data_IF_310873433437
#
_entry.id   IF_310873433437
#
_cell.length_a   1.000
_cell.length_b   1.000
_cell.length_c   1.000
_cell.angle_alpha   90.00
_cell.angle_beta   90.00
_cell.angle_gamma   90.00
#
_symmetry.space_group_name_H-M   'P 1'
#
loop_
_entity.id
_entity.type
_entity.pdbx_description
1 polymer ?
#
# COMPACT_ATOMS: atom_id res chain seq x y z
N UNK A 1 9.21 18.28 -0.37
CA UNK A 1 8.26 17.89 -0.54
C UNK A 1 8.74 16.51 0.39
N UNK A 2 7.12 16.12 1.01
CA UNK A 2 7.41 15.36 1.51
C UNK A 2 8.19 13.58 1.48
N UNK A 3 8.69 13.31 2.60
CA UNK A 3 10.04 11.58 2.10
C UNK A 3 8.65 10.75 2.48
N UNK A 4 8.36 10.36 1.15
CA UNK A 4 7.66 8.91 2.01
C UNK A 4 8.47 7.33 1.67
N UNK A 5 8.80 7.21 2.99
CA UNK A 5 9.06 5.81 3.45
C UNK A 5 8.50 4.79 3.18
N UNK A 6 8.59 4.08 2.15
CA UNK A 6 7.90 2.98 1.92
C UNK A 6 8.74 1.60 2.65
N UNK A 7 7.93 0.10 2.70
CA UNK A 7 8.52 -1.04 2.70
C UNK A 7 8.22 -1.64 1.27
N UNK A 8 8.93 -1.79 0.46
CA UNK A 8 8.37 -3.26 -0.89
C UNK A 8 8.59 -4.42 -0.69
N UNK A 9 7.83 -5.15 -0.89
CA UNK A 9 7.93 -6.32 -1.24
C UNK A 9 8.21 -7.24 -2.67
N UNK A 10 9.12 -8.53 -2.87
CA UNK A 10 9.14 -8.85 -3.76
C UNK A 10 8.13 -9.22 -4.92
N UNK A 11 8.10 -9.36 -6.09
CA UNK A 11 6.88 -9.48 -7.40
C UNK A 11 6.56 -11.20 -6.90
N UNK A 12 7.25 -11.70 -6.61
CA UNK A 12 7.21 -13.73 -6.18
C UNK A 12 6.37 -13.67 -5.02
N UNK A 13 6.12 -12.49 -3.89
CA UNK A 13 5.68 -12.81 -2.87
C UNK A 13 3.86 -13.47 -3.11
N UNK A 14 3.35 -14.54 -2.68
CA UNK A 14 2.32 -14.58 -2.96
C UNK A 14 1.07 -13.64 -2.43
N UNK A 15 0.26 -13.73 -3.50
CA UNK A 15 -0.97 -12.58 -3.53
C UNK A 15 -1.40 -12.61 -2.40
N UNK A 16 -2.08 -13.76 -1.63
CA UNK A 16 -2.71 -13.90 -0.59
C UNK A 16 -2.06 -13.19 0.48
N UNK A 17 -0.90 -13.36 0.34
CA UNK A 17 0.10 -12.92 1.53
C UNK A 17 -0.12 -11.78 1.60
N UNK A 18 0.22 -10.60 0.50
CA UNK A 18 0.83 -9.54 0.71
C UNK A 18 -0.83 -9.04 0.87
N UNK A 19 -2.04 -9.35 0.02
CA UNK A 19 -3.41 -8.78 0.29
C UNK A 19 -3.62 -8.95 1.76
N UNK A 20 -3.47 -9.87 2.49
CA UNK A 20 -3.71 -10.09 4.05
C UNK A 20 -2.92 -9.22 5.20
N UNK A 21 -1.67 -8.97 4.53
CA UNK A 21 -0.86 -8.33 5.73
C UNK A 21 -1.07 -6.28 4.90
N UNK A 22 -1.68 -6.16 4.21
CA UNK A 22 -1.69 -4.37 3.86
C UNK A 22 -3.63 -4.50 4.42
N UNK A 23 -4.28 -5.37 4.35
CA UNK A 23 -5.95 -5.12 5.02
C UNK A 23 -5.57 -5.38 6.22
N UNK A 24 -4.28 -6.15 6.61
CA UNK A 24 -4.33 -6.10 8.41
C UNK A 24 -3.49 -4.58 8.87
N UNK A 25 -2.92 -4.11 8.40
CA UNK A 25 -2.24 -3.10 8.32
C UNK A 25 -3.66 -1.80 8.83
N UNK A 26 -4.39 -1.82 7.00
CA UNK A 26 -5.35 -1.06 6.83
C UNK A 26 -6.85 -0.77 8.45
N UNK A 27 -6.74 -2.34 8.95
CA UNK A 27 -7.49 -2.79 9.99
C UNK A 27 -7.57 -1.98 11.22
N UNK A 28 -6.17 -2.19 11.38
CA UNK A 28 -5.18 -1.48 12.54
C UNK A 28 -4.77 -0.61 12.76
N UNK A 29 -4.11 0.35 11.68
CA UNK A 29 -4.15 1.59 11.65
C UNK A 29 -4.10 2.80 12.80
N UNK A 30 -5.15 2.57 12.82
CA UNK A 30 -4.91 3.02 14.66
C UNK A 30 -4.11 2.77 15.27
N UNK A 31 -4.20 1.73 15.39
CA UNK A 31 -3.72 0.65 16.52
C UNK A 31 -1.81 1.19 16.74
N UNK A 32 -1.51 0.83 15.23
CA UNK A 32 -0.28 1.59 14.69
C UNK A 32 0.22 2.72 15.64
N UNK A 33 -0.97 3.89 15.20
CA UNK A 33 -0.65 5.00 15.64
C UNK A 33 -0.61 5.39 17.07
N UNK A 34 -1.38 4.83 18.07
CA UNK A 34 -1.25 4.84 19.04
C UNK A 34 -0.06 4.56 19.74
N UNK A 35 0.89 3.08 19.35
CA UNK A 35 1.79 2.23 19.63
C UNK A 35 2.95 2.93 19.07
N UNK A 36 3.32 3.94 18.02
CA UNK A 36 4.10 5.04 17.67
C UNK A 36 3.81 5.79 16.92
N UNK A 37 4.16 7.10 17.33
CA UNK A 37 3.46 8.40 16.57
C UNK A 37 3.62 8.41 15.32
N UNK A 38 4.79 7.94 14.95
CA UNK A 38 5.44 8.05 13.32
C UNK A 38 4.05 7.46 12.50
N UNK A 39 3.46 6.50 12.69
CA UNK A 39 2.43 6.33 11.82
C UNK A 39 0.87 6.68 11.70
N UNK A 40 1.05 7.84 12.50
CA UNK A 40 -0.44 8.59 12.83
C UNK A 40 -0.44 9.42 11.43
N UNK A 41 0.75 9.73 10.09
CA UNK A 41 -0.01 9.99 8.82
C UNK A 41 -0.50 8.86 7.96
N UNK A 42 -0.07 7.66 8.22
CA UNK A 42 -0.87 6.36 7.70
C UNK A 42 -1.81 6.22 8.31
N UNK A 43 -2.17 6.43 9.57
CA UNK A 43 -3.73 5.98 9.70
C UNK A 43 -4.71 6.89 9.70
N UNK A 44 -3.99 8.35 9.32
CA UNK A 44 -5.47 9.28 8.70
C UNK A 44 -5.61 9.15 7.33
N UNK A 45 -4.66 8.39 6.84
CA UNK A 45 -4.61 8.51 5.11
C UNK A 45 -3.91 7.29 4.77
N UNK A 46 -4.53 6.09 5.07
CA UNK A 46 -3.75 4.68 5.06
C UNK A 46 -3.97 4.41 3.08
N UNK A 47 -5.12 4.70 2.81
CA UNK A 47 -4.96 4.38 0.87
C UNK A 47 -4.34 5.79 0.14
N UNK A 48 -4.96 6.35 0.78
CA UNK A 48 -3.90 7.86 -0.20
C UNK A 48 -2.68 7.90 0.49
N UNK A 49 -1.84 7.45 1.05
CA UNK A 49 -0.34 7.22 1.21
C UNK A 49 -0.13 5.54 0.21
N UNK A 50 -0.41 4.79 -0.15
CA UNK A 50 -0.60 3.95 -1.35
C UNK A 50 -0.53 4.44 -2.35
N UNK A 51 -1.45 5.47 -2.76
CA UNK A 51 -1.88 5.82 -4.04
C UNK A 51 -0.32 7.23 -3.97
N UNK A 52 0.19 7.51 -3.37
CA UNK A 52 0.85 8.39 -3.57
C UNK A 52 2.23 8.20 -3.49
N UNK A 53 2.64 6.53 -2.78
CA UNK A 53 3.70 5.86 -2.69
C UNK A 53 3.70 5.28 -4.93
N UNK A 54 2.64 4.91 -5.10
CA UNK A 54 2.62 4.48 -6.50
C UNK A 54 3.18 5.70 -7.50
N UNK A 55 2.63 6.81 -7.18
CA UNK A 55 2.51 7.98 -8.10
C UNK A 55 4.46 8.56 -7.86
N UNK A 56 4.72 8.20 -6.51
CA UNK A 56 6.08 8.73 -6.71
C UNK A 56 6.83 7.96 -7.55
N UNK A 57 6.52 6.66 -8.07
CA UNK A 57 7.47 5.59 -8.29
C UNK A 57 6.58 5.23 -9.43
N UNK A 58 6.33 5.65 -10.37
CA UNK A 58 5.52 5.31 -11.85
C UNK A 58 6.34 4.34 -12.78
N UNK A 59 7.21 3.51 -12.59
CA UNK A 59 7.97 2.99 -13.26
C UNK A 59 7.67 1.94 -12.34
N UNK A 60 7.66 1.26 -11.39
CA UNK A 60 7.74 0.32 -10.24
C UNK A 60 6.03 -0.44 -10.36
N UNK A 61 6.30 -1.70 -10.53
CA UNK A 61 4.73 -2.52 -10.98
C UNK A 61 4.37 -2.21 -9.45
N UNK A 62 2.72 -2.69 -9.51
CA UNK A 62 2.56 -2.71 -8.14
C UNK A 62 2.35 -4.42 -7.80
N UNK A 63 2.11 -4.42 -6.62
CA UNK A 63 2.54 -6.05 -6.40
C UNK A 63 0.89 -6.14 -6.23
N UNK A 64 0.32 -7.51 -6.87
CA UNK A 64 -0.87 -8.01 -6.87
C UNK A 64 -1.76 -7.84 -5.84
N UNK A 65 -1.34 -7.86 -4.69
CA UNK A 65 -2.17 -8.23 -3.27
C UNK A 65 -2.28 -6.82 -2.81
N UNK A 66 -2.07 -5.61 -3.59
CA UNK A 66 -2.24 -4.32 -3.56
C UNK A 66 -2.36 -4.01 -4.01
N UNK A 67 -2.80 -4.26 -5.74
CA UNK A 67 -3.53 -3.76 -6.73
C UNK A 67 -5.11 -4.26 -6.15
N UNK A 68 -5.06 -5.52 -5.75
CA UNK A 68 -6.65 -6.08 -5.35
C UNK A 68 -7.06 -5.24 -4.13
N UNK A 69 -6.14 -4.80 -2.95
CA UNK A 69 -6.62 -3.94 -1.54
C UNK A 69 -7.66 -2.63 -2.14
N UNK A 70 -6.49 -2.13 -3.65
CA UNK A 70 -6.97 -1.07 -3.75
C UNK A 70 -8.33 -0.71 -4.77
N UNK A 71 -8.30 -1.78 -5.91
CA UNK A 71 -9.55 -2.00 -6.34
C UNK A 71 -10.39 -1.97 -5.60
N UNK A 72 -11.13 -2.98 -4.37
CA UNK A 72 -11.60 -3.22 -3.26
C UNK A 72 -12.11 -1.56 -2.83
N UNK A 73 -10.99 -1.23 -2.42
CA UNK A 73 -11.44 0.66 -1.80
C UNK A 73 -11.35 1.66 -3.04
N UNK A 74 -11.84 1.24 -4.62
CA UNK A 74 -11.73 2.26 -5.29
C UNK A 74 -10.69 3.37 -5.59
N UNK A 75 -9.68 2.74 -5.58
CA UNK A 75 -8.47 3.51 -5.20
C UNK A 75 -7.50 3.32 -6.26
N UNK A 76 -8.10 1.78 -7.57
CA UNK A 76 -7.21 1.55 -8.01
C UNK A 76 -6.90 2.23 -9.82
N UNK A 77 -5.91 2.98 -10.29
CA UNK A 77 -6.35 3.35 -11.89
C UNK A 77 -5.68 2.42 -12.43
N UNK A 78 -6.32 2.35 -13.60
CA UNK A 78 -5.55 1.45 -14.56
C UNK A 78 -4.97 1.65 -15.64
N UNK A 79 -4.18 2.85 -15.29
CA UNK A 79 -3.00 3.21 -16.14
C UNK A 79 -1.91 2.75 -15.61
N UNK A 80 -2.09 1.92 -14.23
CA UNK A 80 -0.64 1.84 -13.50
C UNK A 80 -0.64 0.02 -13.82
N UNK A 81 0.44 -0.52 -13.70
CA UNK A 81 0.84 -2.14 -14.25
C UNK A 81 1.17 -2.64 -12.51
N UNK A 82 0.60 -4.19 -13.24
CA UNK A 82 0.81 -5.12 -12.18
C UNK A 82 1.92 -5.87 -12.18
N UNK A 83 2.51 -6.26 -11.04
CA UNK A 83 3.69 -7.06 -11.06
C UNK A 83 3.24 -8.44 -11.47
N UNK A 84 4.35 -8.98 -12.44
CA UNK A 84 4.12 -10.77 -12.92
C UNK A 84 5.49 -11.08 -12.86
N UNK A 85 5.28 -12.35 -12.57
CA UNK A 85 6.40 -12.98 -12.25
C UNK A 85 6.97 -13.78 -13.90
#
# INVERSE_FOLDING_TARGET
MPILFGYNVRADMPEEVVYKMVSAFYENREQLAKAEAGFTPLAKDFIGMQVNGIKSAPNVPVHPGLAKFLKEHNAWDDSWTIASN
#
